data_IF_958973088333
#
_entry.id   IF_958973088333
#
_cell.length_a   1.000
_cell.length_b   1.000
_cell.length_c   1.000
_cell.angle_alpha   90.00
_cell.angle_beta   90.00
_cell.angle_gamma   90.00
#
_symmetry.space_group_name_H-M   'P 1'
#
loop_
_entity.id
_entity.type
_entity.pdbx_description
1 polymer ?
#
# COMPACT_ATOMS: atom_id res chain seq x y z
N UNK A 1 6.28 -0.02 -9.31
CA UNK A 1 5.44 0.20 -8.37
C UNK A 1 4.26 1.47 -8.48
N UNK A 2 5.06 2.84 -9.08
CA UNK A 2 4.05 3.92 -9.35
C UNK A 2 2.63 3.67 -9.79
N UNK A 3 2.00 2.91 -10.66
CA UNK A 3 1.05 2.43 -11.03
C UNK A 3 -0.49 2.08 -9.91
N UNK A 4 0.36 0.99 -9.11
CA UNK A 4 -0.46 0.62 -8.07
C UNK A 4 -0.65 1.73 -7.21
N UNK A 5 0.70 2.11 -6.91
CA UNK A 5 0.16 3.10 -5.65
C UNK A 5 -0.51 4.00 -6.21
N UNK A 6 -0.70 4.60 -7.59
CA UNK A 6 -0.91 6.45 -7.83
C UNK A 6 -2.88 5.96 -7.84
N UNK A 7 -2.81 4.23 -8.31
CA UNK A 7 -4.11 3.91 -8.24
C UNK A 7 -4.73 3.40 -7.26
N UNK A 8 -4.38 3.12 -6.05
CA UNK A 8 -4.47 3.21 -4.62
C UNK A 8 -4.71 3.79 -4.14
N UNK A 9 -4.28 5.33 -4.20
CA UNK A 9 -4.45 7.20 -3.96
C UNK A 9 -5.15 7.61 -4.78
N UNK A 10 -5.66 7.18 -5.91
CA UNK A 10 -6.69 8.07 -6.54
C UNK A 10 -7.48 7.11 -6.28
N UNK A 11 -7.95 6.08 -5.62
CA UNK A 11 -9.76 5.57 -5.33
C UNK A 11 -9.31 5.69 -3.98
N UNK A 12 -8.70 5.90 -2.81
CA UNK A 12 -8.92 5.72 -1.90
C UNK A 12 -8.67 7.52 -1.13
N UNK A 13 -8.21 8.22 -1.80
CA UNK A 13 -7.89 9.69 -1.04
C UNK A 13 -8.88 9.95 -0.41
N UNK A 14 -10.20 10.23 -0.72
CA UNK A 14 -11.03 10.97 0.15
C UNK A 14 -11.81 10.34 1.11
N UNK A 15 -10.91 8.96 1.22
CA UNK A 15 -11.40 8.02 2.77
C UNK A 15 -10.50 7.67 3.47
N UNK A 16 -9.13 8.56 3.41
CA UNK A 16 -8.04 8.38 3.77
C UNK A 16 -8.40 9.74 5.25
N UNK A 17 -7.63 9.17 6.15
CA UNK A 17 -7.52 10.38 7.68
C UNK A 17 -6.35 11.15 6.90
N UNK A 18 -5.83 12.46 7.75
CA UNK A 18 -5.03 12.94 7.74
C UNK A 18 -3.44 12.01 8.35
N UNK A 19 -3.94 11.15 8.93
CA UNK A 19 -2.84 10.04 9.63
C UNK A 19 -2.12 9.36 8.85
N UNK A 20 -3.01 8.79 8.20
CA UNK A 20 -3.07 7.81 7.07
C UNK A 20 -2.52 8.46 5.81
N UNK A 21 -2.74 9.53 5.57
CA UNK A 21 -1.73 10.56 4.75
C UNK A 21 -0.35 10.61 4.87
N UNK A 22 -0.36 10.80 5.76
CA UNK A 22 1.47 11.07 6.68
C UNK A 22 1.91 9.29 6.46
N UNK A 23 1.46 8.46 6.97
CA UNK A 23 1.62 7.16 7.07
C UNK A 23 2.01 6.37 5.22
N UNK A 24 0.98 7.10 4.50
CA UNK A 24 1.43 6.95 3.23
C UNK A 24 2.80 7.08 2.05
N UNK A 25 3.38 8.45 3.01
CA UNK A 25 4.33 9.49 2.09
C UNK A 25 5.33 8.66 2.91
N UNK A 26 4.98 7.91 4.01
CA UNK A 26 6.51 7.14 4.48
C UNK A 26 6.37 5.69 3.65
N UNK A 27 5.24 4.97 3.23
CA UNK A 27 5.51 3.95 2.27
C UNK A 27 5.58 4.54 1.35
N UNK A 28 5.65 5.53 0.63
CA UNK A 28 6.40 6.37 -0.36
C UNK A 28 7.95 6.38 -0.65
N UNK A 29 8.38 6.85 0.64
CA UNK A 29 9.77 6.06 0.50
C UNK A 29 10.21 4.88 0.54
N UNK A 30 9.86 3.90 0.94
CA UNK A 30 10.06 2.28 1.01
C UNK A 30 10.67 1.90 -0.37
N UNK A 31 11.60 1.35 -0.75
CA UNK A 31 12.08 0.83 -1.97
C UNK A 31 10.61 -0.21 -2.92
N UNK A 32 11.06 0.41 -4.14
CA UNK A 32 9.56 -0.74 -5.07
C UNK A 32 9.81 -2.01 -4.68
N UNK A 33 11.50 -2.44 -4.90
CA UNK A 33 11.72 -3.92 -4.22
C UNK A 33 11.02 -4.42 -3.10
N UNK A 34 10.84 -3.51 -1.68
CA UNK A 34 10.91 -3.73 -0.60
C UNK A 34 9.06 -4.20 -0.83
N UNK A 35 8.49 -3.15 -1.19
CA UNK A 35 7.30 -3.10 -0.99
C UNK A 35 6.48 -4.11 -2.13
N UNK A 36 7.79 -3.94 -3.20
CA UNK A 36 6.87 -5.45 -4.22
C UNK A 36 6.93 -6.94 -3.42
N UNK A 37 8.18 -7.30 -2.99
CA UNK A 37 8.51 -8.17 -1.98
C UNK A 37 7.35 -8.51 -1.19
N UNK A 38 6.69 -7.68 -0.16
CA UNK A 38 5.75 -7.51 0.64
C UNK A 38 4.39 -7.50 0.17
N UNK A 39 3.90 -6.94 -1.04
CA UNK A 39 2.91 -6.78 -1.49
C UNK A 39 2.52 -7.87 -2.95
N UNK A 40 3.55 -8.24 -3.27
CA UNK A 40 3.00 -9.54 -4.86
C UNK A 40 3.83 -10.65 -4.09
N UNK A 41 4.72 -10.83 -3.34
CA UNK A 41 5.65 -11.85 -2.99
C UNK A 41 4.96 -12.52 -1.74
N UNK A 42 4.68 -12.11 -1.24
CA UNK A 42 4.03 -12.36 0.47
C UNK A 42 4.91 -12.28 0.91
N UNK A 43 6.11 -11.80 0.93
CA UNK A 43 7.20 -11.71 2.29
C UNK A 43 6.51 -10.84 3.06
N UNK A 44 7.24 -11.16 4.61
CA UNK A 44 6.97 -10.00 6.11
C UNK A 44 7.63 -9.50 5.73
N UNK A 45 7.29 -8.15 6.14
CA UNK A 45 8.32 -7.12 6.56
C UNK A 45 8.06 -6.12 8.01
N UNK A 46 8.35 -6.00 8.80
CA UNK A 46 7.79 -5.73 9.71
C UNK A 46 7.78 -4.34 9.91
N UNK A 47 8.68 -3.29 8.87
CA UNK A 47 8.17 -2.14 9.07
C UNK A 47 7.28 -1.86 8.40
N UNK A 48 7.12 -1.76 7.24
CA UNK A 48 5.91 -2.13 6.65
C UNK A 48 4.28 -2.64 6.97
N UNK A 49 4.50 -3.80 7.76
CA UNK A 49 3.53 -4.08 8.87
C UNK A 49 2.84 -3.26 9.76
N UNK A 50 3.96 -2.34 10.24
CA UNK A 50 3.51 -1.51 11.70
C UNK A 50 2.46 -0.52 11.18
N UNK A 51 3.20 0.44 9.85
CA UNK A 51 2.24 1.08 9.18
C UNK A 51 0.68 0.46 8.70
N UNK A 52 -0.23 1.45 9.74
CA UNK A 52 -1.71 1.02 9.35
C UNK A 52 -1.96 1.43 7.78
N UNK A 53 -1.60 2.25 7.05
CA UNK A 53 -2.42 2.33 6.10
C UNK A 53 -1.76 1.20 4.81
N UNK A 54 -0.91 0.55 4.84
CA UNK A 54 -0.46 -0.66 4.18
C UNK A 54 -1.57 -1.63 4.31
N UNK A 55 -2.00 -2.17 5.68
CA UNK A 55 -2.86 -3.34 5.29
C UNK A 55 -4.21 -3.03 4.53
N UNK A 56 -4.80 -1.91 4.50
CA UNK A 56 -5.71 -0.94 3.21
C UNK A 56 -5.05 -0.99 1.87
N UNK A 57 -3.68 -0.96 1.79
CA UNK A 57 -3.35 -0.96 0.36
C UNK A 57 -2.89 -2.82 0.31
N UNK A 58 -2.69 -3.14 1.06
CA UNK A 58 -2.84 -4.96 0.45
C UNK A 58 -4.24 -5.51 0.44
N UNK A 59 -5.71 -5.33 1.14
CA UNK A 59 -6.95 -5.51 0.81
C UNK A 59 -7.19 -5.12 -0.47
N UNK A 60 -7.08 -3.64 -0.80
CA UNK A 60 -6.65 -3.02 -2.46
C UNK A 60 -6.30 -4.32 -3.62
N UNK A 61 -5.08 -4.24 -3.48
CA UNK A 61 -4.56 -5.48 -3.77
C UNK A 61 -4.90 -6.41 -4.35
N UNK A 62 -5.45 -7.04 -3.03
CA UNK A 62 -6.58 -8.60 -3.42
C UNK A 62 -7.45 -7.92 -3.66
N UNK A 63 -8.41 -7.54 -3.34
CA UNK A 63 -9.55 -6.96 -4.07
C UNK A 63 -9.92 -7.02 -5.70
N UNK A 64 -9.17 -6.47 -5.90
CA UNK A 64 -8.32 -6.02 -7.18
C UNK A 64 -7.99 -7.31 -8.49
N UNK A 65 -7.05 -7.95 -7.73
CA UNK A 65 -6.66 -9.60 -8.09
C UNK A 65 -8.10 -10.03 -8.15
N UNK A 66 -8.88 -10.42 -6.93
CA UNK A 66 -10.18 -11.17 -7.55
C UNK A 66 -11.07 -10.75 -7.85
N UNK A 67 -11.25 -9.29 -8.91
CA UNK A 67 -12.28 -9.12 -10.16
C UNK A 67 -11.58 -9.16 -11.32
N UNK A 68 -10.29 -9.75 -11.83
CA UNK A 68 -9.89 -9.94 -13.16
C UNK A 68 -9.12 -11.54 -12.80
#
# INVERSE_FOLDING_TARGET
>A
MDILLGTFFKDNYDLLEEKELLEFKVLLMITDKALSDWLIMGKNDPEIENIEISKKLKEHVIMRKLKN
#
